data_IF_960250279101
#
_entry.id   IF_960250279101
#
_cell.length_a   1.000
_cell.length_b   1.000
_cell.length_c   1.000
_cell.angle_alpha   90.00
_cell.angle_beta   90.00
_cell.angle_gamma   90.00
#
_symmetry.space_group_name_H-M   'P 1'
#
loop_
_entity.id
_entity.type
_entity.pdbx_description
1 polymer ?
#
# COMPACT_ATOMS: atom_id res chain seq x y z
N UNK A 1 6.32 32.46 53.03
CA UNK A 1 5.19 31.28 52.40
C UNK A 1 5.86 31.78 51.19
N UNK A 2 6.69 30.82 50.44
CA UNK A 2 7.34 30.03 49.41
C UNK A 2 6.35 29.59 48.25
N UNK A 3 5.76 30.19 47.36
CA UNK A 3 5.57 29.03 46.34
C UNK A 3 6.29 27.90 45.48
N UNK A 4 6.54 27.38 45.47
CA UNK A 4 6.86 26.73 44.62
C UNK A 4 5.95 26.47 43.33
N UNK A 5 6.62 27.07 42.40
CA UNK A 5 6.01 26.50 41.12
C UNK A 5 6.72 25.03 40.63
N UNK A 6 5.60 24.11 40.22
CA UNK A 6 5.66 22.97 39.73
C UNK A 6 5.53 22.81 38.56
N UNK A 7 6.72 23.14 37.32
CA UNK A 7 6.27 23.39 36.29
C UNK A 7 6.05 21.88 35.64
N UNK A 8 5.11 21.07 35.49
CA UNK A 8 5.31 20.12 34.75
C UNK A 8 5.40 19.85 33.23
N UNK A 9 6.50 19.40 33.02
CA UNK A 9 7.51 18.70 31.89
C UNK A 9 6.34 17.88 31.05
N UNK A 10 5.29 17.97 30.37
CA UNK A 10 4.65 17.04 29.54
C UNK A 10 5.46 16.31 28.22
N UNK A 11 5.99 15.52 28.94
CA UNK A 11 7.10 14.94 27.58
C UNK A 11 5.85 14.93 26.09
N UNK A 12 5.76 14.82 25.62
CA UNK A 12 5.39 14.39 24.34
C UNK A 12 5.85 13.26 24.25
N UNK A 13 5.53 11.89 24.11
CA UNK A 13 6.36 11.43 23.40
C UNK A 13 5.86 10.65 22.09
N UNK A 14 6.23 11.33 20.90
CA UNK A 14 6.17 11.07 19.79
C UNK A 14 5.98 9.77 19.52
N UNK A 15 5.47 8.53 19.47
CA UNK A 15 5.73 7.06 19.30
C UNK A 15 6.14 7.42 17.64
N UNK A 16 7.59 7.19 17.28
CA UNK A 16 7.45 6.78 16.35
C UNK A 16 7.71 5.30 15.69
N UNK A 17 6.12 5.49 14.63
CA UNK A 17 5.68 4.09 14.48
C UNK A 17 7.70 3.72 13.47
N UNK A 18 7.87 2.24 14.28
CA UNK A 18 8.34 2.01 13.43
C UNK A 18 8.55 1.62 12.13
N UNK A 19 9.61 1.53 11.44
CA UNK A 19 9.66 0.86 9.59
C UNK A 19 8.75 -0.11 9.47
N UNK A 20 9.05 -1.19 10.45
CA UNK A 20 8.31 -2.42 10.48
C UNK A 20 6.39 -2.16 10.29
N UNK A 21 5.99 -0.89 11.54
CA UNK A 21 4.36 -0.64 11.83
C UNK A 21 4.28 -0.18 10.09
N UNK A 22 4.33 0.84 9.67
CA UNK A 22 4.20 1.39 8.68
C UNK A 22 4.47 0.18 7.26
N UNK A 23 5.03 -0.36 6.70
CA UNK A 23 4.98 -1.59 5.83
C UNK A 23 4.02 -2.54 6.43
N UNK A 24 3.63 -2.77 7.31
CA UNK A 24 2.44 -3.89 7.81
C UNK A 24 1.32 -3.07 7.81
N UNK A 25 0.92 -1.69 8.23
CA UNK A 25 -0.44 -1.30 7.84
C UNK A 25 -0.31 -1.13 6.26
N UNK A 26 0.64 -0.94 5.12
CA UNK A 26 0.42 -0.87 4.46
C UNK A 26 -0.12 -1.69 3.45
N UNK A 27 0.81 -2.92 3.80
CA UNK A 27 0.08 -4.27 3.51
C UNK A 27 -1.05 -4.66 3.78
N UNK A 28 -1.46 -4.52 5.04
CA UNK A 28 -2.87 -4.47 5.79
C UNK A 28 -3.85 -3.48 4.77
N UNK A 29 -3.72 -2.36 4.58
CA UNK A 29 -4.71 -1.38 3.80
C UNK A 29 -4.71 -2.09 1.99
N UNK A 30 -3.16 -2.77 1.65
CA UNK A 30 -3.87 -2.99 0.42
C UNK A 30 -4.39 -3.62 0.32
N UNK A 31 -4.13 -4.99 1.14
CA UNK A 31 -4.87 -6.53 1.50
C UNK A 31 -6.43 -6.42 0.96
N UNK A 32 -6.46 -5.35 2.04
CA UNK A 32 -8.60 -5.05 2.01
C UNK A 32 -8.81 -4.09 1.06
N UNK A 33 -8.22 -3.49 0.49
CA UNK A 33 -8.47 -2.50 -0.87
C UNK A 33 -8.68 -3.95 -2.25
N UNK A 34 -7.29 -4.86 -2.33
CA UNK A 34 -7.41 -5.93 -3.22
C UNK A 34 -8.57 -6.61 -3.46
N UNK A 35 -9.00 -7.33 -2.10
CA UNK A 35 -9.86 -8.33 -1.41
C UNK A 35 -11.37 -7.23 -1.83
N UNK A 36 -11.65 -6.02 -1.59
CA UNK A 36 -12.45 -5.06 -2.29
C UNK A 36 -13.02 -5.22 -3.59
N UNK A 37 -11.87 -4.87 -4.25
CA UNK A 37 -12.10 -4.58 -5.67
C UNK A 37 -12.48 -6.44 -6.38
N UNK A 38 -12.20 -7.39 -5.45
CA UNK A 38 -12.38 -8.48 -5.88
C UNK A 38 -13.85 -8.86 -5.65
N UNK A 39 -14.35 -8.74 -4.89
CA UNK A 39 -15.59 -9.04 -4.43
C UNK A 39 -16.50 -7.91 -5.30
N UNK A 40 -16.31 -6.75 -5.43
CA UNK A 40 -17.00 -6.13 -6.52
C UNK A 40 -17.41 -6.39 -7.62
N UNK A 41 -16.00 -6.85 -8.06
CA UNK A 41 -16.51 -7.88 -9.70
C UNK A 41 -17.07 -8.75 -9.89
N UNK A 42 -16.47 -9.61 -8.43
CA UNK A 42 -17.87 -10.92 -7.87
C UNK A 42 -19.50 -10.82 -8.32
N UNK A 43 -19.54 -9.65 -7.45
CA UNK A 43 -20.88 -9.26 -7.14
C UNK A 43 -21.24 -7.98 -7.92
N UNK A 44 -21.14 -7.75 -8.96
CA UNK A 44 -20.79 -6.53 -9.49
C UNK A 44 -21.60 -4.87 -8.79
N UNK A 45 -20.96 -4.80 -7.86
CA UNK A 45 -20.47 -4.33 -6.86
C UNK A 45 -19.51 -2.51 -7.16
N UNK A 46 -19.45 -1.90 -8.33
CA UNK A 46 -18.78 -0.76 -8.73
C UNK A 46 -18.23 0.15 -7.72
N UNK A 47 -19.34 0.24 -6.66
CA UNK A 47 -18.87 1.03 -5.22
C UNK A 47 -18.02 0.32 -4.27
N UNK A 48 -17.97 -0.77 -4.67
CA UNK A 48 -16.98 -2.10 -3.80
C UNK A 48 -15.90 -1.42 -4.37
N UNK A 49 -15.78 -1.67 -5.76
CA UNK A 49 -14.36 -1.83 -6.61
C UNK A 49 -13.68 -0.65 -6.44
N UNK A 50 -14.92 0.37 -6.33
CA UNK A 50 -13.75 2.17 -6.18
C UNK A 50 -13.29 1.92 -4.91
N UNK A 51 -14.14 1.80 -3.70
CA UNK A 51 -13.80 1.60 -2.21
C UNK A 51 -12.37 0.72 -2.17
N UNK A 52 -12.12 -0.03 -2.71
CA UNK A 52 -11.15 -1.24 -2.70
C UNK A 52 -9.58 -0.60 -3.24
N UNK A 53 -10.14 0.02 -4.67
CA UNK A 53 -8.88 1.11 -5.65
C UNK A 53 -8.54 2.36 -4.51
N UNK A 54 -9.06 3.26 -4.06
CA UNK A 54 -8.57 3.97 -3.08
C UNK A 54 -8.00 3.51 -2.02
N UNK A 55 -8.03 2.55 -1.48
CA UNK A 55 -7.54 1.84 -0.07
C UNK A 55 -6.23 1.40 -0.83
N UNK A 56 -6.15 0.64 -2.07
CA UNK A 56 -4.85 0.44 -2.37
C UNK A 56 -4.06 1.43 -2.93
N UNK A 57 -4.43 2.63 -3.54
CA UNK A 57 -3.90 3.64 -3.59
C UNK A 57 -2.98 4.34 -2.23
N UNK A 58 -4.20 4.22 -1.10
CA UNK A 58 -3.57 4.83 0.34
C UNK A 58 -2.69 3.88 0.70
N UNK A 59 -2.69 2.68 0.57
CA UNK A 59 -1.47 1.99 1.30
C UNK A 59 -0.65 1.97 0.14
N UNK A 60 -0.47 1.64 -0.99
CA UNK A 60 0.80 1.99 -1.63
C UNK A 60 1.39 3.41 -1.12
N UNK A 61 1.24 4.35 -0.89
CA UNK A 61 1.01 5.91 -1.07
C UNK A 61 2.34 5.69 0.52
N UNK A 62 2.24 4.81 1.12
CA UNK A 62 2.87 4.97 2.11
C UNK A 62 3.97 3.90 2.34
N UNK A 63 4.13 3.36 1.04
CA UNK A 63 5.24 2.25 0.82
C UNK A 63 6.21 2.60 -0.38
N UNK A 64 5.63 3.63 -0.91
CA UNK A 64 5.55 3.56 -2.61
C UNK A 64 7.99 4.24 -2.48
N UNK A 65 7.90 5.06 -1.54
CA UNK A 65 8.62 5.58 -1.64
C UNK A 65 10.32 4.72 -1.28
N UNK A 66 11.16 4.87 -1.98
CA UNK A 66 12.08 4.12 -1.93
C UNK A 66 12.93 3.73 -0.95
N UNK A 67 13.48 5.18 0.08
CA UNK A 67 13.84 4.94 0.82
C UNK A 67 13.02 4.11 2.15
N UNK A 68 11.87 4.18 1.79
CA UNK A 68 10.92 3.38 2.81
C UNK A 68 11.10 2.12 2.35
N UNK A 69 11.17 1.51 0.97
CA UNK A 69 11.01 0.05 0.82
C UNK A 69 12.68 -0.21 1.02
N UNK A 70 13.58 0.46 1.19
CA UNK A 70 15.07 -0.37 1.50
C UNK A 70 15.46 -0.76 2.57
N UNK A 71 14.53 -0.14 3.73
CA UNK A 71 14.56 -0.28 5.04
C UNK A 71 14.20 -1.75 5.41
N UNK A 72 12.80 -2.55 4.68
CA UNK A 72 12.49 -3.64 4.79
C UNK A 72 12.73 -4.48 3.90
N UNK A 73 13.74 -4.21 2.97
CA UNK A 73 14.46 -5.36 2.17
C UNK A 73 15.15 -6.22 3.01
N UNK A 74 15.31 -7.30 2.52
CA UNK A 74 16.22 -8.34 3.45
C UNK A 74 17.89 -7.70 3.22
N UNK A 75 19.06 -8.15 4.26
CA UNK A 75 19.98 -7.41 4.40
C UNK A 75 20.78 -7.85 2.13
N UNK A 76 20.52 -9.15 2.19
CA UNK A 76 21.50 -9.85 1.00
C UNK A 76 20.49 -9.31 0.06
N UNK A 77 19.15 -8.58 0.11
CA UNK A 77 18.86 -7.87 -0.86
C UNK A 77 18.24 -6.54 -1.32
N UNK A 78 19.09 -5.88 -0.30
CA UNK A 78 18.99 -4.42 -0.52
C UNK A 78 19.29 -3.68 -1.73
N UNK A 79 20.17 -4.43 -2.75
CA UNK A 79 20.24 -3.97 -4.39
C UNK A 79 19.51 -4.49 -5.31
N UNK A 80 18.62 -4.93 -4.59
CA UNK A 80 16.44 -5.31 -5.52
C UNK A 80 15.85 -3.79 -5.30
N UNK A 81 16.10 -2.95 -4.54
CA UNK A 81 15.39 -2.22 -4.32
C UNK A 81 14.70 -1.37 -5.56
N UNK A 82 15.04 -1.39 -6.43
CA UNK A 82 14.07 -0.69 -7.83
C UNK A 82 13.32 -1.50 -8.33
N UNK A 83 13.78 -2.91 -8.01
CA UNK A 83 12.50 -4.00 -8.83
C UNK A 83 11.75 -3.49 -7.29
N UNK A 84 11.49 -3.88 -6.21
CA UNK A 84 10.40 -3.64 -5.00
C UNK A 84 9.73 -2.18 -5.73
N UNK A 85 10.18 -0.54 -6.17
CA UNK A 85 10.00 0.51 -6.05
C UNK A 85 9.31 0.45 -7.90
N UNK A 86 9.95 -0.22 -8.66
CA UNK A 86 9.33 -0.53 -9.84
C UNK A 86 7.59 -1.55 -9.93
N UNK A 87 7.94 -2.37 -9.16
CA UNK A 87 6.66 -2.74 -8.29
C UNK A 87 5.18 -1.99 -7.86
N UNK A 88 5.86 -1.05 -6.77
CA UNK A 88 4.96 -0.04 -6.22
C UNK A 88 4.34 0.80 -7.37
N UNK A 89 5.73 1.63 -8.10
CA UNK A 89 4.72 2.15 -9.73
C UNK A 89 3.94 2.09 -10.34
N UNK A 90 3.85 -0.02 -10.28
CA UNK A 90 2.79 -0.56 -11.30
C UNK A 90 1.75 -0.24 -10.48
N UNK A 91 1.74 -1.01 -9.22
CA UNK A 91 0.25 -0.80 -8.57
C UNK A 91 -0.25 0.48 -8.80
N UNK A 92 0.74 1.89 -8.83
CA UNK A 92 -0.20 2.84 -9.07
C UNK A 92 -0.69 3.55 -10.48
N UNK A 93 -0.12 2.50 -11.34
CA UNK A 93 -0.61 2.63 -12.55
C UNK A 93 -2.04 2.19 -12.63
N UNK A 94 -1.79 0.65 -12.20
CA UNK A 94 -2.67 -0.15 -12.77
C UNK A 94 -3.77 0.09 -11.72
N UNK A 95 -3.73 0.68 -10.65
CA UNK A 95 -4.95 1.23 -10.48
C UNK A 95 -5.99 2.91 -11.27
N UNK A 96 -4.76 3.10 -11.06
CA UNK A 96 -5.49 4.09 -12.63
C UNK A 96 -6.26 3.63 -13.53
N UNK A 97 -5.18 2.72 -14.34
CA UNK A 97 -6.08 2.18 -15.62
C UNK A 97 -7.44 1.51 -15.11
N UNK A 98 -7.45 0.84 -14.16
CA UNK A 98 -8.93 0.28 -13.23
C UNK A 98 -9.71 0.92 -13.55
N UNK A 99 -9.31 1.71 -12.41
CA UNK A 99 -10.17 3.35 -12.29
C UNK A 99 -10.75 4.17 -13.88
N UNK A 100 -9.95 4.40 -15.08
CA UNK A 100 -10.14 4.81 -15.99
C UNK A 100 -11.22 4.03 -16.86
N UNK A 101 -11.18 2.57 -16.86
CA UNK A 101 -11.48 1.63 -17.45
C UNK A 101 -13.05 1.38 -17.04
N UNK A 102 -13.38 1.56 -15.33
CA UNK A 102 -14.45 1.69 -15.20
C UNK A 102 -15.52 2.73 -15.07
N UNK A 103 -14.97 3.92 -15.59
CA UNK A 103 -15.74 5.19 -15.87
C UNK A 103 -16.04 5.16 -17.28
N UNK A 104 -14.97 4.51 -18.15
CA UNK A 104 -15.47 4.04 -19.37
C UNK A 104 -16.39 2.93 -19.79
N UNK A 105 -17.02 1.93 -18.70
CA UNK A 105 -17.72 1.07 -18.74
C UNK A 105 -17.06 0.08 -19.54
N UNK A 106 -15.53 -0.11 -19.26
CA UNK A 106 -14.71 -1.38 -20.58
C UNK A 106 -14.52 -2.45 -19.05
N UNK A 107 -15.13 -3.01 -18.22
CA UNK A 107 -15.66 -3.56 -16.83
C UNK A 107 -14.09 -4.80 -17.39
N UNK A 108 -14.19 -5.39 -18.59
CA UNK A 108 -12.99 -6.68 -18.86
C UNK A 108 -11.65 -5.70 -18.91
N UNK A 109 -11.33 -5.11 -19.19
CA UNK A 109 -10.30 -4.13 -18.75
C UNK A 109 -9.74 -3.82 -17.53
N UNK A 110 -10.95 -3.30 -17.17
CA UNK A 110 -11.06 -3.09 -15.73
C UNK A 110 -10.40 -4.54 -14.92
N UNK A 111 -10.88 -5.29 -14.77
CA UNK A 111 -10.57 -6.47 -14.46
C UNK A 111 -9.10 -6.99 -15.12
N UNK A 112 -8.91 -6.86 -16.17
CA UNK A 112 -7.42 -7.31 -16.50
C UNK A 112 -6.42 -6.45 -15.74
N UNK A 113 -6.78 -4.60 -15.31
CA UNK A 113 -5.74 -4.04 -14.41
C UNK A 113 -5.85 -4.50 -12.82
N UNK A 114 -7.06 -4.97 -12.62
CA UNK A 114 -6.48 -5.89 -11.58
C UNK A 114 -5.81 -6.92 -11.56
N UNK A 115 -5.79 -7.98 -12.24
CA UNK A 115 -4.70 -9.19 -12.43
C UNK A 115 -3.12 -8.21 -12.65
N UNK A 116 -3.49 -7.57 -13.59
CA UNK A 116 -1.64 -6.78 -13.07
C UNK A 116 -1.48 -5.88 -12.35
N UNK A 117 -1.94 -5.70 -11.19
CA UNK A 117 -1.56 -5.40 -10.10
C UNK A 117 -1.64 -6.50 -9.02
N UNK A 118 -2.24 -7.60 -9.28
CA UNK A 118 -2.25 -8.75 -8.17
C UNK A 118 -0.48 -9.12 -8.70
N UNK A 119 -0.02 -9.69 -10.26
CA UNK A 119 1.38 -9.67 -10.49
C UNK A 119 2.32 -8.63 -10.00
N UNK A 120 2.20 -7.55 -9.66
CA UNK A 120 3.44 -6.73 -9.12
C UNK A 120 3.21 -6.46 -8.09
N UNK A 121 1.70 -6.88 -7.17
CA UNK A 121 2.63 -7.55 -5.76
C UNK A 121 3.01 -8.70 -5.42
N UNK A 122 2.75 -9.80 -6.20
CA UNK A 122 3.62 -11.03 -6.40
C UNK A 122 4.81 -10.94 -6.60
N UNK A 123 5.30 -10.41 -7.32
CA UNK A 123 6.32 -9.97 -8.13
C UNK A 123 7.46 -9.15 -6.42
N UNK A 124 6.90 -8.73 -5.74
CA UNK A 124 7.56 -7.80 -4.96
C UNK A 124 7.42 -9.02 -3.89
N UNK A 125 6.48 -9.62 -3.30
CA UNK A 125 6.79 -10.63 -2.41
C UNK A 125 7.49 -11.63 -2.80
N UNK A 126 8.11 -12.25 -3.91
CA UNK A 126 9.00 -12.92 -4.43
C UNK A 126 10.40 -12.65 -3.93
N UNK A 127 10.09 -11.48 -3.95
CA UNK A 127 11.93 -10.68 -3.43
C UNK A 127 11.93 -10.46 -2.10
N UNK A 128 10.97 -10.37 -1.46
CA UNK A 128 10.99 -9.97 -0.20
C UNK A 128 10.61 -10.60 0.98
N UNK A 129 9.40 -11.94 0.39
CA UNK A 129 9.30 -12.87 1.40
C UNK A 129 10.26 -14.56 0.95
N UNK A 130 10.93 -14.55 -0.70
CA UNK A 130 11.18 -15.48 -0.78
C UNK A 130 10.80 -17.04 -1.40
N UNK A 131 9.43 -16.54 -1.52
CA UNK A 131 8.51 -17.83 -2.38
C UNK A 131 9.01 -17.82 -3.54
#
# INVERSE_FOLDING_TARGET
MKVINILAATMLTISMASAEDIMKKSMSIMENGMTQIQQGFLNNNLELIKSGSKLVKEGNALFSEKEVIVQYLPKNKKHMVNVAENAAKRIDLDVNVLELNLDSKAYINAANAYSDMLNACARCHSIVRSW
#
